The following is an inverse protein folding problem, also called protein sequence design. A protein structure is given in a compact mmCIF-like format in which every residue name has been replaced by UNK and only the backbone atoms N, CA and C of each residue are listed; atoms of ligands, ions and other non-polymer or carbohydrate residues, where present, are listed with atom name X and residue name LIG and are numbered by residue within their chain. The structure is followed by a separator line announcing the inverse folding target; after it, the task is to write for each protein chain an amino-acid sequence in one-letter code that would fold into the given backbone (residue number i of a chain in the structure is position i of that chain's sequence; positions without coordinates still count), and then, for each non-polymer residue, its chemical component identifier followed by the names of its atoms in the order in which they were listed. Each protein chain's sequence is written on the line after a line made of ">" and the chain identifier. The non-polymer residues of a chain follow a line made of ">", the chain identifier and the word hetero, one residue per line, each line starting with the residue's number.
data_IF_195487003539
#
_entry.id   IF_195487003539
#
_cell.length_a   1.000
_cell.length_b   1.000
_cell.length_c   1.000
_cell.angle_alpha   90.00
_cell.angle_beta   90.00
_cell.angle_gamma   90.00
#
_symmetry.space_group_name_H-M   'P 1'
#
loop_
_entity.id
_entity.type
_entity.pdbx_description
1 polymer ?
#
# COMPACT_ATOMS: atom_id res chain seq x y z
N UNK A 1 1.28 -17.25 19.66
CA UNK A 1 1.61 -15.92 18.81
C UNK A 1 2.91 -16.30 19.40
N UNK A 2 4.13 -15.64 18.14
CA UNK A 2 5.50 -15.76 18.42
C UNK A 2 6.19 -14.35 19.83
N UNK A 3 6.99 -15.20 20.35
CA UNK A 3 7.68 -14.20 21.49
C UNK A 3 8.77 -13.35 21.24
N UNK A 4 9.15 -12.50 21.74
CA UNK A 4 10.61 -12.19 21.22
C UNK A 4 11.82 -12.66 21.63
N UNK A 5 11.56 -13.49 22.48
CA UNK A 5 13.04 -14.69 22.33
C UNK A 5 12.66 -15.66 20.61
N UNK A 6 11.35 -15.88 20.68
CA UNK A 6 11.19 -16.57 19.31
C UNK A 6 12.44 -15.88 18.16
N UNK A 7 11.87 -14.88 18.00
CA UNK A 7 12.50 -13.83 17.30
C UNK A 7 13.85 -13.15 16.94
N UNK A 8 14.65 -13.52 18.67
CA UNK A 8 15.78 -13.17 18.80
C UNK A 8 17.06 -14.31 18.34
N UNK A 9 16.18 -15.61 18.18
CA UNK A 9 16.59 -16.84 17.85
C UNK A 9 16.54 -16.93 16.33
N UNK A 10 15.48 -16.70 15.73
CA UNK A 10 15.47 -16.52 14.41
C UNK A 10 16.19 -15.50 13.92
N UNK A 11 16.49 -14.19 14.85
CA UNK A 11 17.71 -13.36 13.54
C UNK A 11 18.85 -14.37 13.58
N UNK A 12 19.23 -15.17 14.79
CA UNK A 12 20.73 -15.62 14.47
C UNK A 12 20.79 -16.41 13.41
N UNK A 13 19.97 -16.75 12.58
CA UNK A 13 20.23 -17.40 10.99
C UNK A 13 19.69 -16.59 10.21
N UNK A 14 19.95 -15.35 10.47
CA UNK A 14 20.54 -14.07 9.47
C UNK A 14 22.12 -13.56 9.61
N UNK A 15 22.58 -13.37 8.45
CA UNK A 15 23.67 -12.50 8.49
C UNK A 15 23.53 -11.09 9.00
N UNK A 16 23.03 -10.83 9.55
CA UNK A 16 22.72 -9.73 10.49
C UNK A 16 24.49 -8.63 10.76
N UNK A 17 24.29 -7.21 11.17
CA UNK A 17 25.59 -6.49 10.77
C UNK A 17 26.16 -6.59 12.01
N UNK A 18 26.02 -7.65 12.97
CA UNK A 18 26.53 -7.74 14.18
C UNK A 18 25.52 -9.12 15.00
N UNK A 19 26.01 -9.12 16.36
CA UNK A 19 25.64 -10.31 17.09
C UNK A 19 23.89 -9.39 17.43
N UNK A 20 23.10 -10.23 17.15
CA UNK A 20 21.49 -10.11 17.70
C UNK A 20 21.75 -10.11 18.86
N UNK A 21 21.22 -9.06 20.11
CA UNK A 21 21.24 -9.13 21.59
C UNK A 21 19.68 -8.70 22.00
N UNK A 22 19.00 -8.04 21.42
CA UNK A 22 17.60 -8.18 22.08
C UNK A 22 16.44 -8.05 21.02
N UNK A 23 15.37 -8.28 20.87
CA UNK A 23 13.91 -8.36 19.79
C UNK A 23 13.41 -7.71 20.74
N UNK A 24 12.67 -6.43 19.96
CA UNK A 24 11.79 -5.68 20.65
C UNK A 24 10.26 -6.41 19.59
N UNK A 25 9.03 -6.47 20.06
CA UNK A 25 8.06 -6.47 19.15
C UNK A 25 7.80 -4.96 18.40
N UNK A 26 7.41 -4.62 17.51
CA UNK A 26 7.34 -3.55 15.80
C UNK A 26 5.50 -3.70 16.23
N UNK A 27 5.49 -2.44 16.39
CA UNK A 27 3.95 -2.12 16.27
C UNK A 27 3.71 -1.77 14.84
N UNK A 28 1.45 -1.56 14.67
CA UNK A 28 2.21 -0.72 12.98
C UNK A 28 1.52 -1.76 12.01
N UNK A 29 2.03 -3.24 12.00
CA UNK A 29 1.69 -4.10 11.23
C UNK A 29 0.95 -5.45 11.19
N UNK A 30 -0.28 -5.12 10.00
CA UNK A 30 -1.83 -6.00 10.93
C UNK A 30 -1.32 -7.57 10.06
N UNK A 31 -0.66 -7.56 9.28
CA UNK A 31 -0.52 -8.69 8.71
C UNK A 31 0.79 -9.85 9.27
N UNK A 32 1.97 -9.42 9.43
CA UNK A 32 3.79 -10.22 9.95
C UNK A 32 3.28 -9.99 11.35
N UNK A 33 4.16 -10.99 11.97
CA UNK A 33 4.63 -10.64 13.45
C UNK A 33 5.88 -9.68 12.85
N UNK A 34 6.14 -8.55 13.50
CA UNK A 34 7.08 -7.70 13.21
C UNK A 34 7.82 -7.26 14.23
N UNK A 35 9.46 -7.55 14.19
CA UNK A 35 10.42 -7.14 15.53
C UNK A 35 11.56 -6.37 15.01
N UNK A 36 12.12 -5.50 16.02
CA UNK A 36 13.01 -4.59 15.62
C UNK A 36 14.34 -5.47 16.59
N UNK A 37 15.08 -5.93 16.00
CA UNK A 37 16.39 -6.28 16.41
C UNK A 37 17.80 -5.37 16.44
N UNK A 38 17.61 -5.61 17.67
CA UNK A 38 19.42 -4.91 18.07
C UNK A 38 20.31 -5.92 17.65
N UNK A 39 21.38 -5.29 16.89
CA UNK A 39 22.62 -5.83 17.06
C UNK A 39 24.05 -5.39 17.26
N UNK A 40 24.85 -5.73 17.73
CA UNK A 40 26.28 -5.62 18.43
C UNK A 40 26.73 -5.32 17.84
N UNK A 41 27.54 -4.33 16.92
CA UNK A 41 28.98 -4.28 16.36
C UNK A 41 29.88 -4.28 17.31
N UNK A 42 31.30 -3.75 16.43
CA UNK A 42 32.55 -3.41 16.52
C UNK A 42 32.41 -2.33 16.84
N UNK A 43 31.56 -0.70 16.27
CA UNK A 43 31.47 0.31 15.94
C UNK A 43 30.16 0.91 16.73
N UNK A 44 29.36 0.35 17.35
CA UNK A 44 28.01 0.27 18.34
C UNK A 44 27.05 -0.82 18.00
N UNK A 45 25.58 0.16 17.64
CA UNK A 45 25.12 -0.70 17.67
C UNK A 45 23.79 -0.69 16.04
N UNK A 46 23.42 -1.62 15.96
CA UNK A 46 22.76 -1.10 14.49
C UNK A 46 21.20 -2.26 14.40
N UNK A 47 20.10 -1.58 13.36
CA UNK A 47 19.08 -2.90 13.78
C UNK A 47 19.16 -3.73 12.90
N UNK A 48 18.18 -4.45 12.81
CA UNK A 48 17.03 -5.16 11.70
C UNK A 48 15.72 -5.28 11.83
N UNK A 49 15.05 -5.05 10.62
CA UNK A 49 13.67 -5.25 10.87
C UNK A 49 12.94 -6.46 10.53
N UNK A 50 13.66 -7.60 11.35
CA UNK A 50 12.67 -9.15 11.07
C UNK A 50 11.55 -9.43 11.19
N UNK A 51 10.97 -10.33 10.34
CA UNK A 51 9.39 -10.59 10.20
C UNK A 51 9.14 -11.90 9.93
N UNK A 52 8.32 -12.48 10.90
CA UNK A 52 7.68 -13.89 11.00
C UNK A 52 6.34 -13.56 9.24
N UNK A 53 6.80 -14.35 8.54
CA UNK A 53 5.78 -14.17 7.56
C UNK A 53 4.50 -14.71 7.73
N UNK A 54 3.34 -14.39 7.27
CA UNK A 54 2.16 -14.73 7.66
C UNK A 54 1.97 -15.85 6.60
N UNK A 55 2.18 -17.22 6.48
CA UNK A 55 1.96 -18.56 5.76
C UNK A 55 0.31 -18.46 5.35
N UNK A 56 -0.70 -18.28 6.63
CA UNK A 56 -2.13 -18.09 6.44
C UNK A 56 -2.22 -17.44 5.18
N UNK A 57 -2.20 -15.97 5.13
CA UNK A 57 -2.10 -14.43 4.05
C UNK A 57 -1.40 -15.25 3.13
N UNK A 58 -0.21 -15.11 2.70
CA UNK A 58 0.66 -15.40 1.44
C UNK A 58 1.38 -17.18 1.91
N UNK A 59 0.38 -18.59 1.67
CA UNK A 59 0.58 -19.52 1.61
C UNK A 59 1.67 -19.75 0.48
N UNK A 60 2.12 -19.04 -0.75
CA UNK A 60 3.27 -19.23 -1.76
C UNK A 60 4.52 -18.44 -1.42
N UNK A 61 5.21 -18.52 0.03
CA UNK A 61 6.51 -17.72 0.52
C UNK A 61 7.25 -17.59 -0.25
N UNK A 62 7.78 -18.79 -0.98
CA UNK A 62 8.87 -18.90 -2.08
C UNK A 62 8.37 -17.95 -3.20
N UNK A 63 7.42 -18.03 -3.44
CA UNK A 63 7.10 -16.78 -4.96
C UNK A 63 6.77 -15.49 -3.77
N UNK A 64 6.37 -15.14 -2.97
CA UNK A 64 6.36 -13.85 -2.07
C UNK A 64 8.02 -13.56 -2.10
N UNK A 65 8.79 -14.01 -1.46
CA UNK A 65 9.87 -13.18 -1.80
C UNK A 65 10.94 -14.00 -2.76
N UNK A 66 10.48 -14.22 -4.22
CA UNK A 66 11.24 -14.09 -5.33
C UNK A 66 10.07 -12.64 -5.80
N UNK A 67 9.52 -12.11 -5.35
CA UNK A 67 8.61 -10.76 -5.71
C UNK A 67 9.70 -9.41 -4.95
N UNK A 68 9.78 -10.00 -3.89
CA UNK A 68 10.43 -8.96 -3.30
C UNK A 68 11.83 -8.60 -3.91
N UNK A 69 12.86 -9.55 -4.00
CA UNK A 69 13.62 -9.77 -4.76
C UNK A 69 14.29 -8.69 -5.92
N UNK A 70 13.00 -9.46 -6.36
CA UNK A 70 12.67 -9.11 -8.10
C UNK A 70 12.58 -7.21 -7.83
N UNK A 71 12.00 -7.00 -7.00
CA UNK A 71 11.46 -5.47 -7.04
C UNK A 71 12.78 -4.55 -6.26
N UNK A 72 13.11 -5.16 -5.50
CA UNK A 72 14.46 -4.88 -4.66
C UNK A 72 15.58 -4.20 -5.55
N UNK A 73 15.96 -5.47 -6.62
CA UNK A 73 17.13 -5.38 -7.66
C UNK A 73 16.50 -4.76 -8.77
N UNK A 74 14.88 -4.04 -8.91
CA UNK A 74 14.54 -2.96 -9.90
C UNK A 74 14.54 -1.89 -9.23
N UNK A 75 14.30 -1.36 -8.43
CA UNK A 75 14.43 0.12 -7.83
C UNK A 75 15.84 0.36 -7.36
N UNK A 76 17.06 -1.00 -6.75
CA UNK A 76 18.24 -0.75 -6.98
C UNK A 76 19.03 -0.41 -8.17
N UNK A 77 18.45 -0.79 -9.54
CA UNK A 77 19.00 -0.81 -10.72
C UNK A 77 18.69 1.10 -11.31
N UNK A 78 17.34 1.10 -10.74
CA UNK A 78 16.30 2.68 -11.16
C UNK A 78 17.43 3.66 -10.49
N UNK A 79 17.29 3.55 -9.02
CA UNK A 79 18.69 4.31 -8.74
C UNK A 79 20.06 4.85 -9.36
N UNK A 80 20.62 4.30 -9.91
CA UNK A 80 22.29 4.03 -10.07
C UNK A 80 21.55 5.03 -11.55
N UNK A 81 20.96 4.97 -11.95
CA UNK A 81 20.41 5.57 -13.62
C UNK A 81 19.81 7.20 -13.27
N UNK A 82 19.78 7.17 -12.19
CA UNK A 82 19.19 9.00 -11.23
C UNK A 82 20.38 9.57 -10.51
N UNK A 83 20.50 10.40 -10.79
CA UNK A 83 21.48 11.24 -10.49
C UNK A 83 21.60 11.32 -9.17
N UNK A 84 22.36 11.54 -8.43
CA UNK A 84 22.96 11.49 -6.82
C UNK A 84 22.04 12.02 -6.25
N UNK A 85 20.95 13.56 -6.61
CA UNK A 85 20.38 14.39 -5.49
C UNK A 85 18.97 13.55 -5.62
N UNK A 86 18.84 12.85 -6.26
CA UNK A 86 17.43 11.65 -6.47
C UNK A 86 17.19 10.80 -5.06
N UNK A 87 16.55 11.51 -3.94
CA UNK A 87 16.22 10.54 -3.24
C UNK A 87 15.84 8.83 -3.71
N UNK A 88 17.11 8.17 -3.39
CA UNK A 88 17.24 6.84 -3.16
C UNK A 88 15.60 6.37 -3.06
N UNK A 89 14.97 5.49 -4.11
CA UNK A 89 14.22 4.35 -4.18
C UNK A 89 14.24 3.13 -3.05
N UNK A 90 15.58 2.71 -3.56
CA UNK A 90 16.01 1.57 -2.97
C UNK A 90 16.81 1.50 -1.51
N UNK A 91 16.22 1.71 -0.81
CA UNK A 91 16.68 2.10 0.83
C UNK A 91 16.48 0.70 1.84
N UNK A 92 15.57 0.11 1.18
CA UNK A 92 15.07 -0.97 1.93
C UNK A 92 16.19 -2.39 1.41
N UNK A 93 16.94 -2.96 2.45
CA UNK A 93 18.08 -3.85 1.67
C UNK A 93 17.20 -5.12 2.57
N UNK A 94 17.68 -6.68 2.08
CA UNK A 94 17.29 -7.74 2.65
C UNK A 94 18.33 -7.97 3.43
N UNK A 95 18.28 -8.64 4.57
CA UNK A 95 19.41 -9.40 5.20
C UNK A 95 19.83 -10.85 4.94
N UNK A 96 20.78 -11.45 4.03
CA UNK A 96 20.98 -12.88 3.81
C UNK A 96 20.60 -13.52 4.86
N UNK A 97 20.34 -14.85 4.46
CA UNK A 97 20.07 -16.10 5.60
C UNK A 97 21.71 -16.62 5.40
N UNK A 98 21.88 -17.26 6.76
CA UNK A 98 23.18 -17.87 6.46
C UNK A 98 23.20 -19.42 6.18
N UNK A 99 22.29 -19.43 5.48
CA UNK A 99 22.01 -20.46 5.15
C UNK A 99 21.81 -20.65 3.04
N UNK A 100 22.13 -19.33 3.32
CA UNK A 100 21.73 -18.84 1.64
C UNK A 100 20.53 -18.19 1.64
N UNK A 101 20.20 -17.33 0.75
CA UNK A 101 18.78 -16.67 0.18
C UNK A 101 18.74 -15.52 1.03
N UNK A 102 17.49 -15.00 0.85
CA UNK A 102 16.53 -13.81 1.39
C UNK A 102 15.83 -14.49 2.93
N UNK A 103 15.16 -14.93 3.28
CA UNK A 103 14.46 -15.47 4.36
C UNK A 103 14.91 -17.41 4.06
N UNK A 104 14.27 -17.60 5.65
CA UNK A 104 14.77 -19.00 6.01
C UNK A 104 13.51 -19.35 6.56
N UNK A 105 13.37 -20.50 7.44
CA UNK A 105 12.58 -21.66 8.04
C UNK A 105 13.37 -21.71 9.67
N UNK A 106 12.38 -21.38 10.65
CA UNK A 106 12.60 -21.87 12.34
C UNK A 106 12.65 -23.62 12.58
N UNK A 107 12.87 -24.16 13.12
CA UNK A 107 12.75 -25.70 13.52
C UNK A 107 10.94 -25.89 13.57
N UNK A 108 10.41 -24.55 13.93
CA UNK A 108 8.61 -24.98 13.69
C UNK A 108 7.95 -25.06 12.19
N UNK A 109 9.11 -24.58 11.61
CA UNK A 109 8.40 -24.29 10.12
C UNK A 109 8.01 -23.10 9.76
N UNK A 110 8.15 -21.76 11.07
CA UNK A 110 8.07 -20.42 10.66
C UNK A 110 8.81 -19.99 10.04
N UNK A 111 8.47 -19.58 8.34
CA UNK A 111 9.17 -18.78 7.81
C UNK A 111 8.98 -17.45 8.06
N UNK A 112 10.61 -16.53 8.04
CA UNK A 112 11.28 -15.45 8.73
C UNK A 112 12.27 -14.74 7.23
N UNK A 113 11.93 -13.07 7.45
CA UNK A 113 12.87 -12.60 6.65
C UNK A 113 13.41 -11.67 7.73
N UNK A 114 14.45 -11.02 7.23
CA UNK A 114 15.03 -9.67 7.57
C UNK A 114 15.39 -8.42 6.56
N UNK A 115 15.09 -7.18 6.88
CA UNK A 115 15.75 -6.17 6.26
C UNK A 115 16.72 -5.50 7.08
N UNK A 116 17.47 -4.69 6.43
CA UNK A 116 18.63 -3.48 7.29
C UNK A 116 17.45 -2.84 7.74
N UNK A 117 17.37 -2.11 9.06
CA UNK A 117 16.63 -1.03 9.70
C UNK A 117 17.30 0.62 8.97
N UNK A 118 16.18 0.80 8.72
CA UNK A 118 16.05 2.52 7.71
C UNK A 118 16.01 3.44 8.64
N UNK A 119 17.42 3.62 9.61
CA UNK A 119 17.73 4.74 10.35
C UNK A 119 16.96 6.16 9.97
N UNK A 120 17.44 7.03 11.10
CA UNK A 120 16.44 8.23 10.97
C UNK A 120 15.50 8.90 9.82
N UNK A 121 14.54 7.64 10.18
CA UNK A 121 13.16 7.56 9.50
C UNK A 121 11.74 7.28 9.99
N UNK A 122 10.65 7.68 9.89
CA UNK A 122 9.68 7.89 10.14
C UNK A 122 8.63 7.68 9.98
N UNK A 123 7.22 6.62 10.39
CA UNK A 123 6.23 6.09 10.00
C UNK A 123 5.13 7.66 10.20
N UNK A 124 4.40 8.12 8.86
CA UNK A 124 2.99 8.80 9.49
C UNK A 124 2.20 7.94 9.33
N UNK A 125 0.90 7.76 10.40
CA UNK A 125 0.10 7.36 10.81
C UNK A 125 -1.12 7.96 9.77
N UNK A 126 -0.77 9.16 9.67
CA UNK A 126 -2.02 10.35 8.70
C UNK A 126 -1.44 11.34 8.81
N UNK A 127 -2.08 11.49 7.13
CA UNK A 127 -1.37 13.02 6.41
C UNK A 127 -2.30 13.99 6.86
N UNK A 128 -1.45 14.92 7.91
CA UNK A 128 -1.86 15.95 8.86
C UNK A 128 -1.39 17.60 7.97
N UNK A 129 -0.40 17.29 7.03
CA UNK A 129 0.72 18.49 6.14
C UNK A 129 0.19 18.15 4.66
N UNK A 130 0.19 19.17 3.83
CA UNK A 130 0.36 19.17 2.35
C UNK A 130 2.02 18.39 1.84
N UNK A 131 2.77 18.94 2.37
CA UNK A 131 3.65 18.25 1.92
C UNK A 131 4.60 16.93 2.28
N UNK A 132 3.83 16.41 3.14
CA UNK A 132 3.62 14.89 3.09
C UNK A 132 2.73 14.17 2.23
N UNK A 133 1.21 14.69 2.11
CA UNK A 133 0.97 14.30 0.90
C UNK A 133 1.51 14.14 -0.74
N UNK A 134 2.29 15.64 -0.46
CA UNK A 134 2.98 15.57 -1.92
C UNK A 134 4.23 15.13 -1.97
N UNK A 135 4.65 14.28 -0.58
CA UNK A 135 6.30 13.42 -1.06
C UNK A 135 5.69 11.97 -1.16
N UNK A 136 4.64 12.05 -0.23
CA UNK A 136 4.44 10.66 -0.45
C UNK A 136 3.51 10.15 -2.27
N UNK A 137 3.00 11.27 -2.95
CA UNK A 137 2.52 10.78 -4.19
C UNK A 137 3.69 10.91 -5.27
N UNK A 138 5.03 11.16 -4.57
CA UNK A 138 6.00 11.60 -5.30
C UNK A 138 6.77 10.30 -5.46
N UNK A 139 6.62 9.70 -3.71
CA UNK A 139 7.40 8.45 -3.45
C UNK A 139 6.94 6.97 -4.26
N UNK A 140 5.57 7.03 -4.65
CA UNK A 140 4.86 6.22 -5.32
C UNK A 140 5.01 6.39 -6.77
N UNK A 141 4.68 7.46 -7.30
CA UNK A 141 4.89 8.26 -8.38
C UNK A 141 6.69 7.31 -9.40
N UNK A 142 8.03 7.53 -8.47
CA UNK A 142 9.02 7.23 -8.60
C UNK A 142 8.98 5.81 -8.49
N UNK A 143 8.44 5.18 -7.98
CA UNK A 143 8.24 3.65 -7.64
C UNK A 143 7.58 2.98 -8.72
N UNK A 144 6.49 3.36 -9.48
CA UNK A 144 5.71 3.40 -10.65
C UNK A 144 6.36 3.53 -12.04
N UNK A 145 7.42 4.70 -12.02
CA UNK A 145 8.32 4.76 -12.87
C UNK A 145 9.52 3.48 -13.25
N UNK A 146 10.08 3.47 -11.52
CA UNK A 146 10.90 2.02 -11.58
C UNK A 146 10.71 1.04 -11.90
N UNK A 147 9.12 0.69 -11.92
CA UNK A 147 8.66 -0.38 -11.89
C UNK A 147 7.90 -0.86 -13.64
N UNK A 148 7.78 0.48 -14.23
CA UNK A 148 7.55 0.43 -15.72
C UNK A 148 8.64 -0.37 -16.25
N UNK A 149 9.82 -0.20 -16.28
CA UNK A 149 10.94 -1.31 -16.96
C UNK A 149 10.92 -2.64 -16.45
N UNK A 150 9.91 -2.85 -15.52
CA UNK A 150 9.93 -4.76 -15.19
C UNK A 150 8.46 -5.05 -16.49
N UNK A 151 8.63 -6.21 -16.45
CA UNK A 151 7.98 -6.95 -17.33
C UNK A 151 7.10 -8.16 -16.33
N UNK A 152 5.40 -7.90 -16.06
CA UNK A 152 4.48 -8.08 -14.66
C UNK A 152 4.62 -9.86 -15.02
N UNK A 153 4.94 -10.49 -16.14
CA UNK A 153 5.14 -11.86 -15.63
C UNK A 153 6.39 -12.30 -14.85
N UNK A 154 7.63 -11.44 -14.96
CA UNK A 154 8.50 -11.45 -13.69
C UNK A 154 7.91 -11.84 -12.36
N UNK A 155 6.36 -11.68 -12.09
CA UNK A 155 6.24 -11.43 -10.75
C UNK A 155 5.02 -12.84 -10.59
N UNK A 156 4.96 -13.36 -9.32
CA UNK A 156 3.61 -14.19 -9.59
C UNK A 156 2.92 -13.05 -8.93
N UNK A 157 1.46 -14.00 -8.88
CA UNK A 157 0.57 -13.33 -8.23
C UNK A 157 0.35 -13.55 -6.65
N UNK A 158 0.56 -12.79 -5.48
CA UNK A 158 0.70 -13.10 -4.03
C UNK A 158 -0.33 -12.82 -3.32
N UNK A 159 -1.50 -12.46 -3.82
CA UNK A 159 -3.40 -12.49 -3.26
C UNK A 159 -3.81 -12.50 -5.01
N UNK A 160 -4.64 -13.22 -4.72
CA UNK A 160 -5.46 -13.58 -6.12
C UNK A 160 -6.51 -12.82 -5.77
N UNK A 161 -6.81 -12.01 -6.90
CA UNK A 161 -8.13 -11.17 -6.60
C UNK A 161 -8.06 -9.89 -5.77
N UNK A 162 -6.91 -10.02 -5.34
CA UNK A 162 -6.59 -8.60 -4.12
C UNK A 162 -7.72 -7.39 -4.52
N UNK A 163 -7.36 -6.95 -5.45
CA UNK A 163 -8.47 -5.77 -6.00
C UNK A 163 -9.42 -5.84 -6.81
N UNK A 164 -10.23 -6.88 -7.38
CA UNK A 164 -10.94 -7.48 -8.01
C UNK A 164 -12.25 -7.13 -7.24
N UNK A 165 -12.93 -5.81 -7.32
CA UNK A 165 -14.22 -5.33 -6.98
C UNK A 165 -14.89 -5.99 -7.26
N UNK A 166 -15.67 -6.49 -8.31
CA UNK A 166 -16.71 -7.26 -8.89
C UNK A 166 -16.58 -8.77 -7.79
N UNK A 167 -16.17 -9.14 -7.56
CA UNK A 167 -15.84 -10.73 -6.79
C UNK A 167 -15.69 -9.85 -5.24
N UNK A 168 -15.16 -9.29 -4.96
CA UNK A 168 -15.64 -8.82 -3.38
C UNK A 168 -17.06 -8.55 -3.31
N UNK A 169 -17.79 -7.52 -3.93
CA UNK A 169 -19.32 -7.57 -4.38
C UNK A 169 -20.12 -8.75 -4.19
N UNK A 170 -19.45 -9.90 -5.17
CA UNK A 170 -20.30 -11.17 -5.16
C UNK A 170 -20.41 -11.66 -3.30
N UNK A 171 -19.03 -11.85 -3.45
CA UNK A 171 -18.45 -12.12 -1.54
C UNK A 171 -19.92 -11.52 -0.78
N UNK A 172 -19.41 -10.42 -0.74
CA UNK A 172 -20.98 -9.57 0.07
C UNK A 172 -22.04 -10.26 -0.07
N UNK A 173 -22.98 -10.28 -1.27
CA UNK A 173 -24.03 -10.89 -1.51
C UNK A 173 -24.36 -12.33 -0.88
N UNK A 174 -23.20 -12.78 -1.15
CA UNK A 174 -22.95 -14.15 -0.19
C UNK A 174 -23.40 -14.23 1.28
N UNK A 175 -22.40 -13.49 1.62
CA UNK A 175 -22.61 -13.28 3.06
C UNK A 175 -23.79 -12.84 4.00
N UNK A 176 -24.64 -11.89 2.78
CA UNK A 176 -25.84 -11.00 3.38
C UNK A 176 -27.14 -12.20 3.07
N UNK A 177 -26.83 -13.72 1.84
CA UNK A 177 -27.65 -14.41 1.99
C UNK A 177 -27.79 -15.34 2.89
N UNK A 178 -26.19 -15.66 3.54
CA UNK A 178 -26.00 -16.83 4.65
C UNK A 178 -26.59 -15.89 5.71
N UNK A 179 -26.38 -15.04 6.33
CA UNK A 179 -26.63 -13.84 7.45
C UNK A 179 -25.99 -15.14 9.13
N UNK A 180 -24.60 -15.44 8.72
CA UNK A 180 -24.21 -16.72 9.75
C UNK A 180 -23.77 -15.80 11.03
N UNK A 181 -23.90 -13.83 11.13
CA UNK A 181 -23.87 -13.77 12.27
C UNK A 181 -24.92 -13.02 12.70
N UNK A 182 -26.04 -13.24 12.08
CA UNK A 182 -27.24 -12.15 12.09
C UNK A 182 -27.16 -11.10 12.43
N UNK A 183 -26.36 -10.28 11.49
CA UNK A 183 -26.05 -9.05 11.67
C UNK A 183 -26.34 -8.12 10.26
N UNK A 184 -26.79 -8.51 9.89
CA UNK A 184 -27.55 -7.70 8.23
C UNK A 184 -28.57 -7.06 8.91
N UNK A 185 -29.31 -6.99 9.48
CA UNK A 185 -30.71 -6.30 9.75
C UNK A 185 -29.91 -4.50 10.34
N UNK A 186 -28.42 -4.77 11.32
CA UNK A 186 -27.52 -3.87 11.58
C UNK A 186 -26.83 -2.73 10.49
N UNK A 187 -26.55 -3.17 9.07
CA UNK A 187 -25.99 -2.76 8.33
C UNK A 187 -26.96 -2.45 7.52
N UNK A 188 -28.46 -2.30 7.63
CA UNK A 188 -29.15 -1.70 6.34
C UNK A 188 -28.92 -0.74 5.62
N UNK A 189 -27.92 0.60 6.39
CA UNK A 189 -27.79 1.69 6.24
C UNK A 189 -26.95 1.67 5.53
N UNK A 190 -25.48 0.96 5.83
CA UNK A 190 -24.66 0.62 5.18
C UNK A 190 -24.69 -0.56 3.70
N UNK A 191 -25.49 -1.10 3.64
CA UNK A 191 -25.98 -1.71 2.56
C UNK A 191 -26.43 -1.14 1.76
N UNK A 192 -27.76 0.26 1.99
CA UNK A 192 -28.39 0.37 0.60
C UNK A 192 -27.22 1.73 0.80
N UNK A 193 -26.17 1.78 0.98
CA UNK A 193 -25.08 3.05 0.49
C UNK A 193 -24.14 2.58 -0.58
N UNK A 194 -23.93 0.89 0.06
CA UNK A 194 -23.67 0.29 -1.65
C UNK A 194 -24.07 -0.19 -2.52
N UNK A 195 -25.18 -0.56 -2.08
CA UNK A 195 -26.25 -0.67 -3.79
C UNK A 195 -26.06 0.60 -4.30
N UNK A 196 -25.93 1.79 -4.24
CA UNK A 196 -26.28 2.61 -4.28
C UNK A 196 -24.87 2.93 -5.85
N UNK A 197 -23.59 2.54 -5.37
CA UNK A 197 -22.34 2.95 -5.86
C UNK A 197 -21.90 1.33 -6.14
N UNK A 198 -22.50 0.28 -6.61
CA UNK A 198 -21.97 -0.69 -7.09
C UNK A 198 -21.71 -0.98 -8.65
N UNK A 199 -21.45 0.09 -9.33
CA UNK A 199 -21.47 0.57 -10.42
C UNK A 199 -19.93 1.30 -10.42
N UNK A 200 -19.79 1.24 -9.19
CA UNK A 200 -18.00 1.69 -9.39
C UNK A 200 -16.98 -0.10 -9.62
N UNK A 201 -17.40 -1.22 -9.08
CA UNK A 201 -16.96 -2.21 -8.86
C UNK A 201 -16.51 -2.57 -10.11
N UNK A 202 -16.50 -2.76 -11.28
CA UNK A 202 -16.44 -3.41 -12.52
C UNK A 202 -15.26 -1.49 -13.57
N UNK A 203 -15.25 -0.46 -12.64
CA UNK A 203 -14.98 0.59 -13.48
C UNK A 203 -13.48 0.23 -13.74
N UNK A 204 -12.40 -0.27 -12.77
CA UNK A 204 -10.73 -0.85 -12.92
C UNK A 204 -10.93 -2.17 -13.20
N UNK A 205 -11.62 -3.14 -13.56
CA UNK A 205 -11.79 -4.53 -13.68
C UNK A 205 -11.95 -4.17 -15.25
N UNK A 206 -13.04 -4.37 -15.30
CA UNK A 206 -13.37 -4.27 -17.01
C UNK A 206 -12.51 -3.63 -18.21
N UNK A 207 -11.46 -2.48 -17.31
CA UNK A 207 -10.36 -1.79 -18.93
C UNK A 207 -9.33 -2.82 -18.43
N UNK A 208 -9.26 -3.44 -17.20
CA UNK A 208 -8.05 -4.83 -17.16
C UNK A 208 -8.61 -5.73 -18.35
N UNK A 209 -9.54 -6.31 -18.08
CA UNK A 209 -9.70 -7.27 -18.92
C UNK A 209 -10.66 -7.06 -20.22
N UNK A 210 -10.92 -5.99 -20.75
CA UNK A 210 -10.74 -5.57 -22.66
C UNK A 210 -9.66 -4.97 -23.25
N UNK A 211 -8.34 -4.79 -22.08
CA UNK A 211 -6.93 -3.94 -22.28
C UNK A 211 -6.92 -2.61 -22.39
N UNK A 212 -7.81 -1.65 -22.41
CA UNK A 212 -7.86 -0.71 -22.23
C UNK A 212 -6.67 0.12 -21.26
N UNK A 213 -6.30 -0.69 -19.94
CA UNK A 213 -5.48 -0.35 -18.97
C UNK A 213 -4.63 -1.58 -18.94
N UNK A 214 -2.93 -1.11 -19.55
CA UNK A 214 -2.15 -1.91 -19.22
C UNK A 214 -2.15 -2.54 -18.23
N UNK A 215 -1.40 -4.08 -18.10
CA UNK A 215 -1.48 -4.70 -16.88
C UNK A 215 0.09 -3.90 -16.47
N UNK A 216 0.90 -3.30 -15.34
CA UNK A 216 2.12 -3.52 -14.93
C UNK A 216 2.32 -3.82 -13.19
N UNK A 217 3.30 -3.70 -12.83
CA UNK A 217 3.91 -4.09 -11.78
C UNK A 217 3.86 -3.01 -10.94
N UNK A 218 2.80 -2.87 -9.75
CA UNK A 218 2.53 -1.89 -9.10
C UNK A 218 2.16 -2.50 -7.66
N UNK A 219 1.82 -1.44 -6.46
CA UNK A 219 2.34 -1.74 -5.01
C UNK A 219 0.97 -2.69 -4.39
N UNK A 220 -0.15 -1.90 -5.09
CA UNK A 220 -1.20 -2.60 -4.71
C UNK A 220 -1.46 -2.20 -3.50
N UNK A 221 -0.55 -1.77 -2.06
CA UNK A 221 -0.98 -1.32 -0.92
C UNK A 221 -0.40 0.26 -0.38
N UNK A 222 -0.88 1.30 -1.64
CA UNK A 222 -0.04 2.54 -1.46
C UNK A 222 -0.35 3.79 -0.49
N UNK A 223 -0.80 2.73 0.76
CA UNK A 223 -1.00 3.49 1.74
C UNK A 223 0.14 4.70 2.41
N UNK A 224 0.09 5.21 3.38
CA UNK A 224 0.49 6.47 3.51
C UNK A 224 2.16 5.86 4.99
N UNK A 225 1.41 4.89 5.88
CA UNK A 225 2.42 4.02 6.48
C UNK A 225 3.34 3.50 5.98
N UNK A 226 3.00 3.00 4.30
CA UNK A 226 3.88 2.33 3.41
C UNK A 226 5.31 3.12 3.05
N UNK A 227 4.99 4.46 3.52
CA UNK A 227 6.27 5.74 2.94
C UNK A 227 7.10 5.93 4.29
N UNK A 228 8.52 5.66 4.12
CA UNK A 228 9.35 6.08 5.25
C UNK A 228 9.71 7.68 4.91
N UNK A 229 9.47 8.16 5.90
CA UNK A 229 10.00 10.01 5.70
C UNK A 229 11.10 10.05 6.58
N UNK A 230 11.92 11.00 6.23
CA UNK A 230 13.18 11.77 6.98
C UNK A 230 12.63 12.34 8.08
N UNK A 231 13.32 11.67 9.13
CA UNK A 231 12.82 12.26 10.91
C UNK A 231 13.07 14.06 11.22
N UNK A 232 13.91 14.41 10.33
CA UNK A 232 14.64 16.09 10.30
C UNK A 232 13.96 16.60 9.60
N UNK A 233 13.80 16.54 7.98
CA UNK A 233 13.36 16.64 7.06
C UNK A 233 12.20 16.15 6.05
N UNK A 234 11.22 17.58 5.54
CA UNK A 234 10.10 17.32 4.84
C UNK A 234 10.24 16.70 3.98
N UNK A 235 10.96 15.59 3.91
CA UNK A 235 10.84 14.58 2.45
C UNK A 235 10.80 13.03 2.78
N UNK A 236 10.22 12.57 1.43
CA UNK A 236 9.97 10.95 1.97
C UNK A 236 11.09 10.95 1.44
N UNK A 237 11.83 9.54 2.43
CA UNK A 237 12.66 8.14 1.87
C UNK A 237 12.86 7.38 0.96
N UNK A 238 11.99 6.27 1.36
CA UNK A 238 11.54 5.30 0.65
C UNK A 238 10.18 5.17 0.33
N UNK A 239 9.32 3.61 -0.18
CA UNK A 239 8.41 3.04 -0.05
C UNK A 239 8.73 1.66 0.42
N UNK A 240 7.92 1.27 1.32
CA UNK A 240 7.82 0.09 2.22
C UNK A 240 6.89 -1.03 1.75
N UNK A 241 6.67 -2.30 2.63
CA UNK A 241 5.63 -3.56 2.57
C UNK A 241 5.60 -4.08 0.85
N UNK A 242 6.36 -4.73 0.10
CA UNK A 242 6.32 -4.96 -1.17
C UNK A 242 5.88 -6.62 -1.16
N UNK A 243 4.92 -6.85 -0.41
CA UNK A 243 4.42 -8.30 -0.12
C UNK A 243 3.12 -8.33 -0.92
N UNK A 244 2.35 -7.01 -1.49
CA UNK A 244 1.19 -7.14 -2.37
C UNK A 244 1.74 -6.40 -3.72
N UNK A 245 3.21 -6.42 -4.06
CA UNK A 245 3.40 -5.81 -5.21
C UNK A 245 3.56 -7.49 -6.26
N UNK A 246 2.41 -7.05 -7.15
CA UNK A 246 2.90 -7.73 -8.08
C UNK A 246 1.90 -7.24 -9.39
N UNK A 247 1.28 -8.06 -9.83
CA UNK A 247 0.45 -7.45 -11.30
C UNK A 247 -0.81 -6.84 -11.38
N UNK A 248 -0.78 -5.80 -11.64
CA UNK A 248 -2.29 -4.84 -11.71
C UNK A 248 -2.48 -4.02 -12.66
N UNK A 249 -3.18 -2.61 -11.94
CA UNK A 249 -2.80 -1.43 -12.59
C UNK A 249 -2.69 -0.29 -11.89
N UNK A 250 -2.10 0.93 -12.30
CA UNK A 250 -1.72 1.89 -11.59
C UNK A 250 -2.69 2.79 -10.61
N UNK A 251 -4.26 2.63 -11.05
CA UNK A 251 -5.05 3.05 -10.97
C UNK A 251 -5.47 2.27 -9.68
N UNK A 252 -4.80 1.40 -9.13
CA UNK A 252 -4.93 0.57 -7.74
C UNK A 252 -4.20 1.76 -6.92
N UNK A 253 -2.93 1.81 -7.21
CA UNK A 253 -2.14 2.14 -6.42
C UNK A 253 -2.41 3.76 -6.47
N UNK A 254 -2.42 4.52 -6.87
CA UNK A 254 -3.52 5.72 -7.06
C UNK A 254 -5.01 6.23 -6.35
N UNK A 255 -5.77 5.04 -6.70
CA UNK A 255 -7.01 4.81 -5.61
C UNK A 255 -6.81 4.66 -4.17
N UNK A 256 -5.28 3.66 -3.88
CA UNK A 256 -5.45 3.34 -2.62
C UNK A 256 -4.87 4.27 -1.58
N UNK A 257 -3.90 5.44 -2.37
CA UNK A 257 -2.97 7.02 -2.17
C UNK A 257 -4.14 8.08 -1.98
N UNK A 258 -5.22 7.85 -2.92
CA UNK A 258 -6.38 8.78 -2.91
C UNK A 258 -7.56 8.35 -1.81
N UNK A 259 -7.68 7.25 -1.54
CA UNK A 259 -7.94 6.85 0.11
C UNK A 259 -7.80 7.04 1.05
N UNK A 260 -5.95 7.29 1.21
CA UNK A 260 -5.91 7.24 2.49
C UNK A 260 -5.21 8.17 2.83
N UNK A 261 -4.91 9.11 1.92
CA UNK A 261 -3.84 9.88 2.15
C UNK A 261 -4.47 11.80 2.00
N UNK A 262 -6.03 11.69 1.39
CA UNK A 262 -6.65 12.95 0.76
C UNK A 262 -7.60 13.33 2.05
N UNK A 263 -7.74 12.76 3.31
CA UNK A 263 -8.56 13.23 4.90
C UNK A 263 -7.80 12.88 5.65
N UNK A 264 -7.96 13.76 6.69
CA UNK A 264 -7.30 14.13 7.85
C UNK A 264 -8.60 13.14 8.86
N UNK A 265 -8.66 12.08 8.40
CA UNK A 265 -9.22 10.80 9.16
C UNK A 265 -8.98 9.60 8.91
N UNK A 266 -8.86 8.64 9.84
CA UNK A 266 -8.20 7.37 9.74
C UNK A 266 -9.71 6.82 9.55
N UNK A 267 -9.10 5.15 9.15
CA UNK A 267 -10.33 4.30 8.78
C UNK A 267 -10.91 3.61 10.32
N UNK A 268 -10.00 4.16 11.60
CA UNK A 268 -10.34 3.33 12.96
C UNK A 268 -10.77 4.83 13.66
N UNK A 269 -11.41 6.11 13.19
CA UNK A 269 -11.69 7.14 13.63
C UNK A 269 -13.17 6.59 14.27
N UNK A 270 -13.48 6.83 15.49
CA UNK A 270 -14.96 7.26 15.85
C UNK A 270 -16.21 7.44 15.29
N UNK A 271 -16.19 8.13 14.40
CA UNK A 271 -17.47 8.85 13.85
C UNK A 271 -17.21 8.69 11.98
N UNK A 272 -18.20 8.47 11.37
CA UNK A 272 -18.22 8.18 10.02
C UNK A 272 -18.54 9.61 9.27
N UNK A 273 -19.13 10.77 10.24
CA UNK A 273 -19.97 12.19 9.84
C UNK A 273 -18.84 13.04 9.63
N UNK A 274 -17.57 12.60 10.00
CA UNK A 274 -16.49 13.61 9.76
C UNK A 274 -15.72 13.74 8.59
N UNK A 275 -15.81 12.50 7.85
CA UNK A 275 -14.94 11.53 6.30
C UNK A 275 -15.27 12.88 5.70
N UNK A 276 -14.25 13.75 5.42
CA UNK A 276 -14.50 14.48 3.62
C UNK A 276 -13.06 14.15 3.28
N UNK A 277 -12.82 14.90 1.92
CA UNK A 277 -11.59 15.11 1.15
C UNK A 277 -11.04 16.62 1.52
N UNK A 278 -9.72 16.09 2.10
CA UNK A 278 -9.59 17.90 1.98
C UNK A 278 -8.71 18.28 1.13
N UNK A 279 -9.30 19.75 -0.05
CA UNK A 279 -8.72 19.58 -1.06
C UNK A 279 -7.32 20.05 -0.81
N UNK A 280 -6.52 20.94 -0.49
CA UNK A 280 -5.03 21.02 -0.27
C UNK A 280 -4.29 19.70 -0.31
N UNK A 281 -4.60 18.69 0.24
CA UNK A 281 -3.90 17.29 0.76
C UNK A 281 -4.07 16.41 -0.88
N UNK A 282 -5.58 16.77 -1.41
CA UNK A 282 -5.92 16.18 -2.41
C UNK A 282 -4.96 16.44 -3.65
N UNK A 283 -4.99 17.62 -3.82
CA UNK A 283 -4.17 18.87 -4.92
C UNK A 283 -2.95 18.15 -4.67
N UNK A 284 -2.11 18.25 -3.42
CA UNK A 284 -0.67 17.91 -2.56
C UNK A 284 -0.07 16.66 -3.91
N UNK A 285 -1.28 15.72 -3.08
CA UNK A 285 -0.74 14.09 -3.70
C UNK A 285 -0.48 13.74 -5.20
N UNK A 286 -1.82 14.65 -5.83
CA UNK A 286 -1.96 14.21 -7.34
C UNK A 286 -0.76 15.04 -8.03
N UNK A 287 -0.27 16.42 -7.36
CA UNK A 287 0.70 16.94 -8.02
C UNK A 287 2.07 16.14 -8.00
N UNK A 288 2.52 15.55 -7.19
CA UNK A 288 3.74 14.70 -6.27
C UNK A 288 3.14 13.62 -7.27
N UNK A 289 2.26 12.68 -7.54
CA UNK A 289 2.28 11.58 -8.52
C UNK A 289 2.37 12.03 -9.77
N UNK A 290 1.71 13.03 -10.40
CA UNK A 290 1.80 13.34 -11.81
C UNK A 290 3.21 13.90 -12.43
N UNK A 291 3.62 14.35 -11.59
CA UNK A 291 4.62 14.72 -11.67
C UNK A 291 5.97 13.45 -11.70
N UNK A 292 5.73 12.46 -11.23
CA UNK A 292 6.97 11.42 -11.45
C UNK A 292 6.30 10.34 -12.50
N UNK A 293 5.37 10.02 -12.45
CA UNK A 293 4.60 8.93 -13.41
C UNK A 293 3.36 9.27 -14.19
N UNK A 294 2.94 10.86 -14.44
CA UNK A 294 2.16 11.16 -15.52
C UNK A 294 2.25 11.25 -16.55
N UNK A 295 3.70 10.87 -17.07
CA UNK A 295 3.95 10.68 -18.86
C UNK A 295 4.08 9.32 -18.75
N UNK A 296 3.50 8.01 -17.81
CA UNK A 296 3.72 6.88 -18.22
C UNK A 296 2.24 6.28 -18.46
N UNK A 297 1.36 7.36 -17.94
CA UNK A 297 0.09 7.19 -17.91
C UNK A 297 -0.56 7.17 -19.57
N UNK A 298 -1.32 6.16 -20.11
CA UNK A 298 -2.46 5.83 -20.96
C UNK A 298 -3.41 6.88 -20.77
N UNK A 299 -3.90 7.44 -21.92
CA UNK A 299 -5.21 8.36 -21.92
C UNK A 299 -6.13 8.10 -20.94
N UNK A 300 -6.57 6.43 -21.29
CA UNK A 300 -7.68 5.90 -20.97
C UNK A 300 -7.58 5.56 -19.18
N UNK A 301 -6.36 5.29 -18.60
CA UNK A 301 -5.88 5.24 -17.17
C UNK A 301 -5.93 6.98 -16.51
N UNK A 302 -5.65 7.95 -17.40
CA UNK A 302 -6.37 9.34 -16.81
C UNK A 302 -7.28 9.46 -16.71
N UNK A 303 -8.16 9.46 -18.18
CA UNK A 303 -9.60 9.61 -17.86
C UNK A 303 -10.13 8.84 -16.97
N UNK A 304 -9.58 7.67 -16.19
CA UNK A 304 -9.80 6.75 -14.65
C UNK A 304 -9.90 7.03 -13.83
N UNK A 305 -8.43 7.93 -13.63
CA UNK A 305 -7.87 8.45 -12.83
C UNK A 305 -9.20 9.55 -11.16
N UNK A 306 -9.52 10.42 -11.81
CA UNK A 306 -10.70 10.69 -10.65
C UNK A 306 -12.08 9.80 -10.35
N UNK A 307 -11.93 8.65 -10.67
CA UNK A 307 -13.08 7.55 -10.29
C UNK A 307 -11.96 6.58 -9.59
N UNK A 308 -10.70 6.30 -9.27
CA UNK A 308 -9.80 5.18 -8.78
C UNK A 308 -10.12 5.26 -7.37
N UNK A 309 -9.87 6.22 -6.74
CA UNK A 309 -10.16 6.86 -5.30
C UNK A 309 -11.32 6.06 -4.95
N UNK A 310 -12.32 6.41 -5.31
CA UNK A 310 -14.05 5.82 -4.84
C UNK A 310 -13.63 4.55 -5.09
N UNK A 311 -13.25 3.72 -5.97
CA UNK A 311 -13.49 2.14 -6.33
C UNK A 311 -12.83 2.00 -5.78
N UNK A 312 -11.18 2.39 -4.97
CA UNK A 312 -10.82 1.62 -3.98
C UNK A 312 -11.56 1.83 -2.44
N UNK A 313 -11.81 2.93 -2.05
CA UNK A 313 -12.63 3.08 -0.88
C UNK A 313 -14.19 2.39 -0.90
N UNK A 314 -15.03 2.17 -1.86
CA UNK A 314 -15.70 1.45 -2.44
C UNK A 314 -15.39 0.05 -2.22
N UNK A 315 -14.42 -0.35 -2.41
CA UNK A 315 -13.83 -2.30 -2.07
C UNK A 315 -13.41 -2.14 -1.02
N UNK A 316 -12.88 -1.28 -0.42
CA UNK A 316 -12.58 -1.43 1.15
C UNK A 316 -13.53 -1.53 2.43
N UNK A 317 -15.15 -0.78 1.61
CA UNK A 317 -16.14 -0.80 2.40
C UNK A 317 -16.92 -1.91 2.13
N UNK A 318 -17.03 -2.89 1.43
CA UNK A 318 -17.75 -3.67 0.76
C UNK A 318 -16.23 -5.02 1.79
N UNK A 319 -15.29 -5.13 1.86
CA UNK A 319 -14.44 -5.78 2.46
C UNK A 319 -14.52 -5.88 3.95
N UNK A 320 -14.52 -4.65 4.69
CA UNK A 320 -15.25 -4.56 6.22
C UNK A 320 -16.60 -4.92 6.31
N UNK A 321 -17.44 -4.39 5.28
CA UNK A 321 -18.91 -4.73 5.61
C UNK A 321 -19.30 -6.82 5.49
N UNK A 322 -18.30 -7.11 4.48
CA UNK A 322 -18.54 -8.43 4.38
C UNK A 322 -17.53 -9.47 5.68
N UNK A 323 -17.03 -9.09 6.01
CA UNK A 323 -16.58 -9.25 7.32
C UNK A 323 -16.87 -9.22 8.53
N UNK A 324 -17.73 -7.63 8.68
CA UNK A 324 -18.34 -7.70 9.99
C UNK A 324 -19.54 -8.69 9.65
N UNK A 325 -20.21 -9.56 8.92
CA UNK A 325 -21.00 -10.05 8.32
C UNK A 325 -20.90 -11.13 8.56
N UNK A 326 -19.61 -11.29 8.36
CA UNK A 326 -19.13 -13.14 8.56
C UNK A 326 -18.52 -12.99 10.01
N UNK A 327 -18.58 -12.16 10.75
CA UNK A 327 -18.85 -12.04 12.17
C UNK A 327 -16.98 -11.82 12.46
N UNK A 328 -16.45 -11.35 12.13
CA UNK A 328 -15.14 -10.37 11.97
C UNK A 328 -13.85 -11.66 11.97
N UNK A 329 -13.76 -12.41 11.08
CA UNK A 329 -13.00 -13.35 10.84
C UNK A 329 -11.77 -13.11 10.18
N UNK A 330 -11.32 -11.70 8.99
CA UNK A 330 -10.50 -11.56 8.44
C UNK A 330 -9.37 -10.41 9.32
N UNK A 331 -10.01 -9.60 9.16
CA UNK A 331 -9.68 -8.61 10.14
C UNK A 331 -9.97 -7.89 11.74
N UNK A 332 -8.41 -7.52 12.44
CA UNK A 332 -8.76 -7.60 13.53
C UNK A 332 -9.75 -6.44 14.11
N UNK A 333 -10.33 -7.09 15.09
CA UNK A 333 -11.19 -6.13 16.02
C UNK A 333 -10.89 -5.92 17.03
N UNK A 334 -11.08 -4.53 18.14
CA UNK A 334 -10.64 -4.56 19.10
C UNK A 334 -12.12 -3.95 20.36
N UNK A 335 -13.46 -4.31 19.27
CA UNK A 335 -14.69 -4.08 19.99
C UNK A 335 -15.47 -4.95 19.09
N UNK A 336 -16.82 -5.32 19.36
CA UNK A 336 -17.62 -5.19 18.64
C UNK A 336 -18.71 -4.40 17.94
N UNK A 337 -18.69 -4.13 16.37
CA UNK A 337 -18.82 -3.45 15.01
C UNK A 337 -17.67 -2.78 14.78
N UNK A 338 -16.91 -2.43 15.22
CA UNK A 338 -15.90 -2.18 14.38
C UNK A 338 -15.80 -2.04 12.78
N UNK A 339 -16.07 -3.35 12.45
CA UNK A 339 -15.77 -3.39 11.06
C UNK A 339 -16.54 -2.64 10.01
N UNK A 340 -18.18 -2.56 11.04
CA UNK A 340 -19.30 -2.01 10.42
C UNK A 340 -18.93 -0.34 10.53
N UNK A 341 -18.27 -0.06 11.52
CA UNK A 341 -17.46 1.51 11.63
C UNK A 341 -16.71 1.47 10.54
N UNK A 342 -15.68 0.65 9.96
CA UNK A 342 -14.85 1.08 9.37
C UNK A 342 -15.37 0.86 7.73
N UNK A 343 -16.57 -0.01 7.46
CA UNK A 343 -17.11 -0.17 6.78
C UNK A 343 -17.58 1.21 6.18
N UNK A 344 -18.59 2.27 7.30
CA UNK A 344 -19.27 3.15 7.39
C UNK A 344 -18.11 4.82 7.02
N UNK A 345 -17.15 4.64 7.02
CA UNK A 345 -15.72 5.46 7.25
C UNK A 345 -15.80 5.26 5.36
N UNK A 346 -15.65 3.71 5.25
CA UNK A 346 -14.88 3.99 3.88
C UNK A 346 -16.14 4.50 2.73
N UNK A 347 -17.37 4.05 3.02
CA UNK A 347 -18.45 4.06 1.96
C UNK A 347 -18.79 5.93 1.83
N UNK A 348 -18.52 6.38 3.02
CA UNK A 348 -18.26 7.93 3.30
C UNK A 348 -17.27 8.52 2.12
N UNK A 349 -16.09 7.79 3.05
CA UNK A 349 -14.98 8.45 1.75
C UNK A 349 -15.40 8.35 0.44
N UNK A 350 -15.69 7.40 -0.12
CA UNK A 350 -16.33 6.95 -1.62
C UNK A 350 -17.36 7.75 -2.06
N UNK A 351 -18.00 8.31 -1.66
CA UNK A 351 -19.18 9.38 -1.44
C UNK A 351 -18.22 10.67 -1.96
N UNK A 352 -17.09 10.88 -0.69
CA UNK A 352 -16.76 12.16 -0.91
C UNK A 352 -15.57 12.47 -1.43
N UNK A 353 -15.26 11.29 -1.99
CA UNK A 353 -14.00 11.62 -3.17
C UNK A 353 -14.82 11.49 -4.36
N UNK A 354 -16.24 11.03 -4.85
CA UNK A 354 -17.36 11.41 -6.18
C UNK A 354 -17.39 12.56 -6.19
N UNK A 355 -17.77 13.18 -5.35
CA UNK A 355 -18.02 14.68 -4.78
C UNK A 355 -16.87 15.29 -5.59
N UNK A 356 -15.70 15.26 -5.32
CA UNK A 356 -14.32 16.04 -5.58
C UNK A 356 -13.91 15.99 -7.13
N UNK A 357 -14.59 14.10 -7.95
CA UNK A 357 -14.29 13.97 -9.27
C UNK A 357 -14.13 14.81 -10.23
N UNK A 358 -14.43 16.16 -10.69
CA UNK A 358 -14.64 17.12 -11.25
C UNK A 358 -13.25 18.29 -11.14
N UNK A 359 -13.03 18.29 -10.04
CA UNK A 359 -12.07 19.30 -9.40
C UNK A 359 -10.65 18.35 -9.35
N UNK A 360 -10.62 16.73 -9.37
CA UNK A 360 -9.37 15.68 -9.99
C UNK A 360 -9.45 15.74 -10.87
N UNK A 361 -10.22 16.20 -12.31
CA UNK A 361 -10.45 16.41 -13.50
C UNK A 361 -9.55 17.35 -13.56
N UNK A 362 -9.78 18.58 -13.30
CA UNK A 362 -9.34 19.52 -13.57
C UNK A 362 -7.81 20.02 -12.99
N UNK A 363 -7.67 19.66 -11.96
CA UNK A 363 -6.21 19.19 -11.56
C UNK A 363 -5.06 18.77 -12.37
N UNK A 364 -5.34 17.05 -12.63
CA UNK A 364 -4.89 16.15 -13.56
C UNK A 364 -4.62 16.87 -14.66
N UNK A 365 -5.49 17.15 -15.75
CA UNK A 365 -5.08 18.26 -16.62
C UNK A 365 -4.26 19.11 -16.29
N UNK A 366 -4.34 19.94 -15.50
CA UNK A 366 -3.17 21.00 -15.27
C UNK A 366 -2.08 20.77 -14.92
N UNK A 367 -1.80 19.57 -14.10
CA UNK A 367 -0.51 18.99 -13.70
C UNK A 367 0.40 18.27 -14.92
N UNK A 368 -0.47 17.67 -15.96
CA UNK A 368 0.14 16.88 -17.59
C UNK A 368 0.52 17.99 -18.04
N UNK A 369 -0.54 19.24 -17.87
CA UNK A 369 0.39 20.16 -19.07
C UNK A 369 1.38 20.98 -18.51
N UNK A 370 1.52 20.88 -17.09
CA UNK A 370 2.91 21.67 -16.46
C UNK A 370 4.20 20.29 -16.73
N UNK A 371 3.98 19.32 -16.59
CA UNK A 371 5.03 18.30 -17.04
C UNK A 371 5.40 18.83 -18.90
N UNK A 372 4.63 19.19 -19.62
CA UNK A 372 4.92 19.47 -20.53
C UNK A 372 5.85 20.48 -21.12
N UNK A 373 5.32 21.62 -20.45
CA UNK A 373 5.86 23.01 -20.39
C UNK A 373 7.30 23.02 -20.44
N UNK A 374 8.15 22.35 -19.17
CA UNK A 374 9.43 22.32 -18.69
C UNK A 374 10.33 21.24 -19.71
N UNK A 375 9.83 20.39 -20.61
CA UNK A 375 10.74 20.32 -21.66
C UNK A 375 11.24 20.95 -22.77
N UNK A 376 10.01 21.87 -23.40
CA UNK A 376 10.11 22.47 -24.43
C UNK A 376 11.31 23.71 -24.24
N UNK A 377 11.72 24.18 -23.05
CA UNK A 377 12.69 25.34 -22.95
C UNK A 377 13.74 24.61 -22.71
N UNK A 378 14.36 24.06 -22.96
CA UNK A 378 15.74 23.31 -22.71
C UNK A 378 16.63 23.12 -24.45
N UNK A 379 15.99 23.71 -24.55
CA UNK A 379 16.70 23.56 -26.53
C UNK A 379 16.45 24.80 -27.29
N UNK A 380 17.06 25.99 -26.64
CA UNK A 380 17.41 27.27 -27.20
C UNK A 380 18.71 27.80 -26.34
N UNK A 381 20.01 27.55 -26.38
CA UNK A 381 21.20 28.26 -26.57
C UNK A 381 22.49 27.76 -26.59
#
# INVERSE_FOLDING_TARGET
>A
MVTEADALAAAEAFLTAGAPIRARRHGGGRIHDSFVVDCATADGMRRCLLQRINNRVFPDVAGLMRNVEVVLAQLAAADRNDQPDATASARLKLVASREGGSWTCDLLGRAWRAYEFVEETRVVERVDQTWQAFEAGRAFGRFQRAMSALSPERLVTTIPDFHHTPKRLEALRRVCADDVARRVSGAADVLDRVERHVWLAPVIQSGLDDGRFPVRVVHNDAKITNVLFDAALPKAVCVTDFDTVMPGSPLHDVGDMLRTMTSRHTEDDPDASQVHVAPDLLEALLRGYILEAGALLTAAEIEALPLCGAVIAFEQAVRFLSDHLAGDVYYPVDAPGRNLLRARIQIAQTEALLAHRVRMRILIDRFLAEGQGDGAGAVST
#
